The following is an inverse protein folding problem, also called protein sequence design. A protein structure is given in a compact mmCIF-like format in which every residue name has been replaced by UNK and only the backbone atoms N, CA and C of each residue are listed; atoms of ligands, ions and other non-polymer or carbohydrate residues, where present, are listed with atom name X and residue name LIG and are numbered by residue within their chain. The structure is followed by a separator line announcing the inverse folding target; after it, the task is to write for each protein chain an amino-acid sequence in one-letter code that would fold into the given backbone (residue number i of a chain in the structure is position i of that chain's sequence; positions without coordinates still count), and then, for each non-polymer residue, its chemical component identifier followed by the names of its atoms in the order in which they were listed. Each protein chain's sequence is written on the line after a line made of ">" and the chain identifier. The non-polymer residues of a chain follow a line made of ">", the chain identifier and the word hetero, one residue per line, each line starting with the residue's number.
data_IF_043445695034
#
_entry.id   IF_043445695034
#
_cell.length_a   1.000
_cell.length_b   1.000
_cell.length_c   1.000
_cell.angle_alpha   90.00
_cell.angle_beta   90.00
_cell.angle_gamma   90.00
#
_symmetry.space_group_name_H-M   'P 1'
#
loop_
_entity.id
_entity.type
_entity.pdbx_description
1 polymer ?
#
# COMPACT_ATOMS: atom_id res chain seq x y z
N UNK A 1 23.45 43.86 17.52
CA UNK A 1 22.13 42.98 17.14
C UNK A 1 21.72 43.42 18.64
N UNK A 2 19.92 44.29 18.48
CA UNK A 2 19.07 44.25 20.10
C UNK A 2 17.86 43.04 20.03
N UNK A 3 17.94 43.19 21.27
CA UNK A 3 16.87 42.21 21.96
C UNK A 3 15.65 42.39 21.78
N UNK A 4 15.29 43.90 21.09
CA UNK A 4 13.98 44.10 19.88
C UNK A 4 13.63 43.20 18.59
N UNK A 5 14.76 42.97 18.16
CA UNK A 5 14.83 42.07 16.36
C UNK A 5 14.23 40.93 16.94
N UNK A 6 15.27 40.12 17.41
CA UNK A 6 15.17 38.86 17.98
C UNK A 6 13.55 38.38 18.58
N UNK A 7 12.76 39.33 19.66
CA UNK A 7 11.94 39.12 19.92
C UNK A 7 10.64 39.35 18.93
N UNK A 8 10.92 40.01 17.75
CA UNK A 8 9.79 39.99 16.40
C UNK A 8 9.93 38.53 15.72
N UNK A 9 11.06 37.86 15.14
CA UNK A 9 11.51 37.11 14.80
C UNK A 9 10.91 35.59 15.06
N UNK A 10 11.12 35.83 17.10
CA UNK A 10 10.60 34.27 17.16
C UNK A 10 9.02 34.59 17.16
N UNK A 11 8.35 35.87 17.46
CA UNK A 11 6.79 35.67 17.52
C UNK A 11 6.30 35.85 15.67
N UNK A 12 7.12 36.25 14.83
CA UNK A 12 6.91 35.63 13.56
C UNK A 12 6.80 34.12 13.42
N UNK A 13 8.01 33.84 13.89
CA UNK A 13 8.20 32.11 13.84
C UNK A 13 6.98 31.41 14.71
N UNK A 14 6.78 31.66 15.21
CA UNK A 14 5.67 31.36 16.30
C UNK A 14 4.02 31.14 15.85
N UNK A 15 3.75 32.89 15.39
CA UNK A 15 2.38 32.71 14.70
C UNK A 15 2.40 31.97 13.51
N UNK A 16 3.41 32.13 12.57
CA UNK A 16 3.59 31.04 11.61
C UNK A 16 3.08 30.33 11.12
N UNK A 17 3.74 28.93 12.94
CA UNK A 17 3.70 28.14 12.99
C UNK A 17 2.17 27.18 13.62
N UNK A 18 1.54 27.79 14.38
CA UNK A 18 0.18 28.31 14.83
C UNK A 18 -0.75 28.27 13.62
N UNK A 19 -0.95 29.28 12.54
CA UNK A 19 -1.40 29.30 11.45
C UNK A 19 -1.02 28.33 10.68
N UNK A 20 -0.18 27.56 10.35
CA UNK A 20 0.31 26.21 9.68
C UNK A 20 -0.11 25.64 10.31
N UNK A 21 -0.60 24.87 11.63
CA UNK A 21 -0.85 24.05 12.14
C UNK A 21 -2.67 23.78 12.04
N UNK A 22 -3.12 24.98 11.90
CA UNK A 22 -4.59 25.33 11.87
C UNK A 22 -5.20 25.08 10.16
N UNK A 23 -3.98 25.88 9.78
CA UNK A 23 -4.12 25.27 8.04
C UNK A 23 -4.27 24.03 7.94
N UNK A 24 -3.30 23.45 7.82
CA UNK A 24 -3.01 21.98 7.71
C UNK A 24 -4.32 20.95 7.97
N UNK A 25 -4.28 21.16 9.43
CA UNK A 25 -6.06 20.79 10.13
C UNK A 25 -7.27 20.60 9.34
N UNK A 26 -7.56 22.23 9.11
CA UNK A 26 -9.14 22.52 7.64
C UNK A 26 -8.82 22.11 6.37
N UNK A 27 -7.45 22.00 5.71
CA UNK A 27 -7.52 21.20 4.49
C UNK A 27 -7.55 19.73 4.17
N UNK A 28 -6.82 19.41 5.73
CA UNK A 28 -7.28 18.43 5.77
C UNK A 28 -8.58 16.94 5.66
N UNK A 29 -9.32 17.97 6.55
CA UNK A 29 -10.69 17.70 6.56
C UNK A 29 -11.79 17.60 5.28
N UNK A 30 -11.19 19.25 4.53
CA UNK A 30 -11.75 19.45 3.27
C UNK A 30 -11.75 18.14 2.27
N UNK A 31 -10.62 17.37 2.15
CA UNK A 31 -10.53 16.57 1.26
C UNK A 31 -10.95 15.16 1.38
N UNK A 32 -11.59 15.00 2.66
CA UNK A 32 -12.40 13.78 2.68
C UNK A 32 -11.78 12.64 3.57
N UNK A 33 -10.15 12.55 3.75
CA UNK A 33 -9.39 11.68 4.25
C UNK A 33 -10.11 11.01 5.54
N UNK A 34 -9.68 9.56 4.81
CA UNK A 34 -9.87 8.50 5.88
C UNK A 34 -8.94 7.60 6.28
N UNK A 35 -9.03 7.44 7.34
CA UNK A 35 -7.25 6.82 8.08
C UNK A 35 -7.80 5.29 7.23
N UNK A 36 -5.74 5.02 7.00
CA UNK A 36 -5.89 3.63 6.44
C UNK A 36 -5.97 2.79 6.99
N UNK A 37 -6.22 2.67 8.71
CA UNK A 37 -5.95 1.41 9.48
C UNK A 37 -6.54 2.31 10.96
N UNK A 38 -7.86 1.58 11.85
CA UNK A 38 -8.67 1.70 13.15
C UNK A 38 -7.60 2.67 14.12
N UNK A 39 -6.37 1.93 14.51
CA UNK A 39 -5.26 1.96 14.85
C UNK A 39 -4.44 3.33 15.10
N UNK A 40 -4.84 4.32 14.13
CA UNK A 40 -4.08 5.20 13.56
C UNK A 40 -4.34 6.63 13.65
N UNK A 41 -3.97 7.49 14.65
CA UNK A 41 -4.96 8.51 15.22
C UNK A 41 -4.87 9.50 13.78
N UNK A 42 -6.25 9.89 13.96
CA UNK A 42 -6.83 10.60 12.94
C UNK A 42 -5.92 12.23 12.97
N UNK A 43 -5.40 12.28 14.08
CA UNK A 43 -4.85 13.48 14.02
C UNK A 43 -3.42 14.06 13.42
N UNK A 44 -2.41 12.87 13.97
CA UNK A 44 -0.65 13.01 13.30
C UNK A 44 -1.02 12.31 11.58
N UNK A 45 -1.85 11.86 11.49
CA UNK A 45 -2.15 11.10 9.84
C UNK A 45 -2.04 12.16 8.59
N UNK A 46 -2.92 13.61 8.65
CA UNK A 46 -2.57 15.14 7.69
C UNK A 46 -1.06 15.23 7.58
N UNK A 47 -0.47 15.22 9.03
CA UNK A 47 1.19 15.50 9.47
C UNK A 47 1.95 14.48 8.63
N UNK A 48 1.81 13.61 8.43
CA UNK A 48 2.38 12.46 7.35
C UNK A 48 1.97 12.71 6.32
N UNK A 49 1.06 13.21 5.69
CA UNK A 49 0.24 13.68 4.86
C UNK A 49 1.62 14.30 3.42
N UNK A 50 1.52 13.86 2.12
CA UNK A 50 2.18 14.34 1.10
C UNK A 50 1.84 16.46 1.51
N UNK A 51 0.80 16.72 1.47
CA UNK A 51 0.64 18.02 1.84
C UNK A 51 1.17 18.71 2.95
N UNK A 52 1.34 17.60 4.13
CA UNK A 52 2.11 18.12 5.06
C UNK A 52 3.61 18.36 5.27
N UNK A 53 4.31 17.56 4.16
CA UNK A 53 5.73 17.92 4.19
C UNK A 53 6.09 18.47 2.97
N UNK A 54 4.85 18.86 1.72
CA UNK A 54 5.31 20.09 0.78
C UNK A 54 5.17 21.50 1.50
N UNK A 55 4.26 21.53 2.42
CA UNK A 55 3.67 23.02 2.59
C UNK A 55 5.17 23.30 4.00
N UNK A 56 5.96 22.10 4.55
CA UNK A 56 6.69 22.43 5.60
C UNK A 56 7.80 23.22 4.87
N UNK A 57 8.16 22.17 3.83
CA UNK A 57 9.46 22.54 3.06
C UNK A 57 8.90 24.47 2.27
N UNK A 58 7.47 24.34 1.67
CA UNK A 58 7.43 25.68 1.58
C UNK A 58 7.27 27.01 2.13
N UNK A 59 7.37 26.63 3.38
CA UNK A 59 7.06 27.64 4.69
C UNK A 59 8.17 27.94 5.34
N UNK A 60 9.29 26.91 5.31
CA UNK A 60 10.44 27.02 5.80
C UNK A 60 11.30 27.80 4.77
N UNK A 61 10.70 27.48 3.51
CA UNK A 61 11.72 28.25 2.47
C UNK A 61 11.31 29.76 2.93
N UNK A 62 10.15 30.17 2.81
CA UNK A 62 9.50 31.48 3.35
C UNK A 62 10.03 32.15 4.60
N UNK A 63 10.70 31.08 5.77
CA UNK A 63 11.67 31.62 6.79
C UNK A 63 12.68 32.19 6.65
N UNK A 64 13.64 31.14 5.38
CA UNK A 64 14.67 31.25 5.20
C UNK A 64 14.58 32.46 4.40
N UNK A 65 14.06 32.67 3.70
CA UNK A 65 13.77 33.69 2.71
C UNK A 65 13.53 35.23 3.39
N UNK A 66 13.10 35.18 4.69
CA UNK A 66 12.79 36.27 5.21
C UNK A 66 13.96 36.65 6.19
N UNK A 67 14.66 35.46 6.66
CA UNK A 67 15.88 35.81 7.53
C UNK A 67 16.99 35.91 6.43
N UNK A 68 16.73 35.43 5.15
CA UNK A 68 18.12 35.38 3.95
C UNK A 68 18.49 36.95 3.51
N UNK A 69 17.15 37.56 3.67
CA UNK A 69 17.12 39.24 2.87
C UNK A 69 17.11 40.17 3.84
N UNK A 70 17.50 39.68 5.19
CA UNK A 70 18.30 40.54 6.20
C UNK A 70 19.70 40.29 6.50
N UNK A 71 20.23 39.12 5.47
CA UNK A 71 21.59 38.60 5.65
C UNK A 71 21.96 39.20 4.32
N UNK A 72 21.13 39.95 3.10
CA UNK A 72 21.48 39.89 1.87
C UNK A 72 22.17 39.17 0.86
N UNK A 73 22.40 37.71 1.25
CA UNK A 73 22.71 36.85 0.68
C UNK A 73 21.90 36.11 0.11
N UNK A 74 20.99 35.59 -0.17
CA UNK A 74 20.27 34.83 -0.94
C UNK A 74 19.24 35.69 -1.67
N UNK A 75 19.40 35.38 -3.47
CA UNK A 75 18.27 35.53 -4.43
C UNK A 75 16.81 34.85 -4.26
N UNK A 76 16.47 36.10 -4.62
CA UNK A 76 14.99 35.49 -4.83
C UNK A 76 14.79 34.27 -5.66
N UNK A 77 15.57 34.66 -6.82
CA UNK A 77 15.73 33.20 -7.95
C UNK A 77 16.15 31.59 -7.26
N UNK A 78 16.34 31.57 -5.83
CA UNK A 78 16.89 30.62 -5.33
C UNK A 78 16.35 30.03 -4.16
N UNK A 79 15.04 30.70 -4.17
CA UNK A 79 13.99 31.02 -2.89
C UNK A 79 12.30 29.86 -3.95
N UNK A 80 12.51 30.78 -5.01
CA UNK A 80 11.37 29.82 -6.02
C UNK A 80 11.82 28.06 -6.36
N UNK A 81 13.10 28.28 -6.64
CA UNK A 81 13.52 27.16 -7.33
C UNK A 81 13.82 25.92 -6.21
N UNK A 82 13.33 26.11 -4.50
CA UNK A 82 13.36 24.64 -3.77
C UNK A 82 11.38 24.40 -3.46
N UNK A 83 10.60 25.01 -4.01
CA UNK A 83 9.64 24.51 -3.50
C UNK A 83 8.74 23.95 -5.24
N UNK A 84 9.23 24.88 -6.16
CA UNK A 84 8.58 24.34 -7.55
C UNK A 84 9.57 23.09 -7.72
N UNK A 85 10.85 22.68 -7.17
CA UNK A 85 11.70 21.88 -7.64
C UNK A 85 10.75 20.66 -6.74
N UNK A 86 10.43 20.68 -5.75
CA UNK A 86 9.38 19.76 -5.17
C UNK A 86 8.25 19.43 -6.10
N UNK A 87 8.14 20.18 -6.18
CA UNK A 87 6.63 20.22 -7.11
C UNK A 87 6.82 19.64 -8.35
N UNK A 88 8.36 20.04 -9.26
CA UNK A 88 8.44 19.04 -10.06
C UNK A 88 8.57 17.72 -9.77
N UNK A 89 9.72 17.31 -9.17
CA UNK A 89 9.52 15.98 -8.03
C UNK A 89 8.28 15.16 -8.25
N UNK A 90 7.61 15.97 -7.57
CA UNK A 90 5.91 15.09 -7.53
C UNK A 90 5.44 14.99 -8.48
N UNK A 91 5.33 15.96 -9.35
CA UNK A 91 4.59 15.54 -10.59
C UNK A 91 5.20 14.64 -11.61
N UNK A 92 7.13 14.81 -11.64
CA UNK A 92 7.32 13.50 -11.79
C UNK A 92 7.26 12.08 -11.37
N UNK A 93 6.68 12.15 -10.62
CA UNK A 93 6.46 10.48 -9.47
C UNK A 93 5.07 10.39 -9.79
N UNK A 94 4.15 11.50 -10.20
CA UNK A 94 2.28 11.51 -10.68
C UNK A 94 2.66 10.61 -12.04
N UNK A 95 3.41 11.84 -12.71
CA UNK A 95 3.02 11.28 -14.24
C UNK A 95 3.46 9.79 -14.38
N UNK A 96 4.80 9.29 -14.01
CA UNK A 96 5.24 8.24 -13.84
C UNK A 96 4.22 7.18 -13.44
N UNK A 97 3.63 7.42 -12.25
CA UNK A 97 2.51 6.98 -11.87
C UNK A 97 1.24 6.35 -12.52
N UNK A 98 1.10 7.35 -13.19
CA UNK A 98 0.21 7.57 -14.37
C UNK A 98 0.69 6.91 -15.27
N UNK A 99 1.55 7.07 -15.76
CA UNK A 99 2.04 6.16 -17.01
C UNK A 99 2.70 4.43 -16.76
N UNK A 100 2.51 4.12 -15.27
CA UNK A 100 2.52 3.05 -15.20
C UNK A 100 1.51 2.03 -15.25
N UNK A 101 -0.08 2.09 -15.06
CA UNK A 101 -0.79 1.63 -15.31
C UNK A 101 -1.22 1.56 -16.96
N UNK A 102 -0.48 2.81 -17.45
CA UNK A 102 -0.79 2.53 -19.00
C UNK A 102 0.16 1.49 -19.90
N UNK A 103 0.56 0.66 -18.76
CA UNK A 103 1.79 -0.49 -19.35
C UNK A 103 2.66 0.15 -20.28
N UNK A 104 3.07 0.90 -20.31
CA UNK A 104 3.94 1.17 -21.55
C UNK A 104 5.18 1.37 -21.52
N UNK A 105 5.72 1.57 -19.82
CA UNK A 105 7.25 1.30 -19.78
C UNK A 105 7.53 0.32 -18.04
N UNK A 106 6.25 0.17 -17.41
CA UNK A 106 6.42 -0.68 -16.28
C UNK A 106 5.07 -1.47 -15.93
N UNK A 107 5.30 -2.69 -16.56
CA UNK A 107 4.09 -3.63 -15.61
C UNK A 107 3.30 -3.14 -14.33
N UNK A 108 1.94 -3.45 -14.75
CA UNK A 108 0.73 -2.53 -13.73
C UNK A 108 0.68 -3.03 -12.80
N UNK A 109 1.66 -4.31 -12.32
CA UNK A 109 1.57 -4.68 -11.13
C UNK A 109 1.42 -3.99 -9.63
N UNK A 110 1.57 -2.15 -9.64
CA UNK A 110 1.74 -1.19 -9.15
C UNK A 110 0.49 -0.75 -8.15
N UNK A 111 -1.06 -1.04 -8.34
CA UNK A 111 -1.96 -0.62 -7.87
C UNK A 111 -3.06 -1.71 -7.61
N UNK A 112 -3.46 -2.16 -6.27
CA UNK A 112 -4.50 -2.75 -6.40
C UNK A 112 -6.00 -2.46 -6.64
N UNK A 113 -5.71 -2.51 -8.34
CA UNK A 113 -7.56 -2.25 -8.95
C UNK A 113 -7.69 -3.53 -9.37
N UNK A 114 -8.65 -4.18 -8.85
CA UNK A 114 -10.24 -5.12 -8.78
C UNK A 114 -9.67 -5.00 -10.47
N UNK A 115 -10.52 -6.37 -11.02
CA UNK A 115 -10.19 -6.63 -12.15
C UNK A 115 -11.31 -5.70 -12.90
N UNK A 116 -12.65 -5.13 -12.56
CA UNK A 116 -13.35 -4.13 -12.77
C UNK A 116 -12.88 -2.73 -13.41
N UNK A 117 -11.78 -2.66 -12.87
CA UNK A 117 -10.83 -1.67 -12.52
C UNK A 117 -11.52 -0.47 -11.10
N UNK A 118 -11.93 -1.15 -10.42
CA UNK A 118 -11.98 -0.01 -9.30
C UNK A 118 -10.51 -0.44 -8.22
N UNK A 119 -10.70 1.00 -7.58
CA UNK A 119 -9.43 1.05 -6.78
C UNK A 119 -9.76 0.23 -5.06
N UNK A 120 -9.31 -0.29 -4.58
CA UNK A 120 -8.85 -1.02 -3.67
C UNK A 120 -8.67 -0.14 -2.40
N UNK A 121 -8.97 0.39 -1.58
CA UNK A 121 -9.23 1.56 -0.54
C UNK A 121 -9.40 1.26 0.56
N UNK A 122 -9.54 0.02 1.31
CA UNK A 122 -9.64 0.04 2.26
C UNK A 122 -8.65 -1.84 2.37
N UNK A 123 -8.48 -1.91 3.77
CA UNK A 123 -7.92 -3.22 3.84
C UNK A 123 -8.97 -4.16 4.08
N UNK A 124 -9.98 -3.81 4.68
CA UNK A 124 -11.35 -4.78 4.34
C UNK A 124 -11.17 -5.34 3.18
N UNK A 125 -11.47 -3.90 2.08
CA UNK A 125 -11.41 -3.99 0.79
C UNK A 125 -10.50 -5.23 -0.15
N UNK A 126 -9.45 -4.99 0.54
CA UNK A 126 -8.23 -5.55 0.21
C UNK A 126 -8.52 -7.40 0.47
N UNK A 127 -8.84 -7.57 1.96
CA UNK A 127 -9.06 -8.69 2.39
C UNK A 127 -10.69 -9.67 1.54
N UNK A 128 -11.36 -8.91 1.49
CA UNK A 128 -12.59 -9.18 0.87
C UNK A 128 -12.05 -9.72 -0.81
N UNK A 129 -11.07 -9.01 -1.80
CA UNK A 129 -10.34 -9.28 -2.52
C UNK A 129 -9.95 -10.79 -2.53
N UNK A 130 -9.19 -10.41 -1.91
CA UNK A 130 -7.78 -11.57 -1.90
C UNK A 130 -8.65 -12.78 -1.42
N UNK A 131 -9.83 -13.57 -0.31
CA UNK A 131 -10.64 -14.44 -0.40
C UNK A 131 -11.41 -14.80 -0.94
N UNK A 132 -11.69 -14.21 -2.21
CA UNK A 132 -12.28 -14.19 -2.90
C UNK A 132 -11.43 -15.15 -4.10
N UNK A 133 -12.00 -16.34 -4.53
CA UNK A 133 -11.17 -17.68 -5.45
C UNK A 133 -10.93 -17.21 -7.23
N UNK A 134 -9.63 -17.16 -7.94
CA UNK A 134 -9.52 -16.36 -9.03
C UNK A 134 -10.67 -16.87 -9.97
N UNK A 135 -11.11 -15.95 -10.97
CA UNK A 135 -11.92 -15.81 -11.46
C UNK A 135 -11.91 -17.11 -12.73
N UNK A 136 -9.95 -17.31 -12.98
CA UNK A 136 -9.55 -18.42 -13.79
C UNK A 136 -9.76 -19.51 -13.43
N UNK A 137 -9.93 -19.82 -12.26
CA UNK A 137 -9.50 -21.77 -11.31
C UNK A 137 -10.07 -22.25 -12.21
N UNK A 138 -9.18 -23.36 -13.07
CA UNK A 138 -9.36 -24.71 -12.79
C UNK A 138 -10.34 -25.96 -11.78
N UNK A 139 -9.91 -25.65 -10.49
CA UNK A 139 -10.29 -26.12 -9.21
C UNK A 139 -11.89 -25.63 -9.31
N UNK A 140 -12.96 -26.73 -9.50
CA UNK A 140 -14.15 -26.52 -9.29
C UNK A 140 -14.44 -26.20 -7.55
N UNK A 141 -15.73 -25.46 -7.85
CA UNK A 141 -16.22 -24.97 -6.10
C UNK A 141 -16.69 -26.17 -5.33
N UNK A 142 -16.28 -25.69 -4.09
CA UNK A 142 -16.85 -26.69 -2.91
C UNK A 142 -18.08 -27.47 -3.37
N UNK A 143 -18.30 -28.34 -3.57
CA UNK A 143 -20.04 -29.10 -3.46
C UNK A 143 -20.59 -28.43 -1.86
N UNK A 144 -22.07 -28.71 -1.80
CA UNK A 144 -22.71 -28.19 -1.01
C UNK A 144 -22.22 -29.02 0.10
N UNK A 145 -22.10 -29.07 1.56
CA UNK A 145 -22.11 -29.67 2.79
C UNK A 145 -20.37 -30.48 2.50
N UNK A 146 -19.41 -29.48 1.56
CA UNK A 146 -18.00 -30.20 1.89
C UNK A 146 -17.36 -30.13 3.18
N UNK A 147 -16.80 -31.23 3.28
CA UNK A 147 -16.15 -30.86 5.36
C UNK A 147 -14.49 -30.48 5.15
N UNK A 148 -14.92 -28.75 5.41
CA UNK A 148 -13.46 -28.00 4.89
C UNK A 148 -12.99 -28.42 6.43
N UNK A 149 -13.22 -28.48 7.20
CA UNK A 149 -12.39 -29.22 8.50
C UNK A 149 -11.30 -30.55 8.56
N UNK A 150 -11.73 -31.59 7.66
CA UNK A 150 -11.49 -32.44 7.14
C UNK A 150 -10.53 -32.61 6.07
N UNK A 151 -11.24 -31.26 5.21
CA UNK A 151 -9.79 -31.30 3.81
C UNK A 151 -8.65 -30.67 4.56
N UNK A 152 -8.93 -29.94 5.28
CA UNK A 152 -8.19 -28.80 6.37
C UNK A 152 -6.88 -29.77 6.75
N UNK A 153 -7.17 -31.27 7.76
CA UNK A 153 -6.86 -31.72 8.48
C UNK A 153 -5.85 -32.88 7.23
N UNK A 154 -6.30 -33.20 6.46
CA UNK A 154 -5.70 -33.62 5.17
C UNK A 154 -4.56 -33.02 4.33
N UNK A 155 -4.74 -31.59 4.05
CA UNK A 155 -3.78 -30.75 3.00
C UNK A 155 -2.85 -30.68 4.48
N UNK A 156 -2.75 -30.46 5.99
CA UNK A 156 -1.87 -30.26 6.86
C UNK A 156 -1.27 -31.45 7.04
N UNK A 157 -1.51 -33.06 7.13
CA UNK A 157 -1.37 -34.46 6.57
C UNK A 157 -0.80 -34.60 5.34
N UNK A 158 -0.85 -34.20 4.80
CA UNK A 158 -0.10 -34.32 2.93
C UNK A 158 0.60 -33.43 2.62
N UNK A 159 0.88 -32.24 3.02
CA UNK A 159 1.36 -30.67 2.60
C UNK A 159 2.89 -30.27 3.63
N UNK A 160 2.79 -30.83 4.88
CA UNK A 160 3.82 -30.65 5.68
C UNK A 160 4.46 -32.06 5.19
N UNK A 161 4.39 -32.95 4.83
CA UNK A 161 5.40 -34.03 4.78
C UNK A 161 7.20 -33.62 4.27
N UNK A 162 7.05 -33.31 3.67
CA UNK A 162 8.17 -32.97 2.79
C UNK A 162 9.09 -31.74 3.09
N UNK A 163 8.10 -30.60 3.53
CA UNK A 163 8.36 -28.90 3.72
C UNK A 163 7.45 -28.62 4.31
N UNK A 164 7.14 -27.42 5.04
CA UNK A 164 6.19 -27.11 6.09
C UNK A 164 5.21 -25.95 5.24
N UNK A 165 3.87 -26.18 4.97
CA UNK A 165 3.06 -25.35 3.95
C UNK A 165 2.91 -23.98 4.47
N UNK A 166 3.39 -23.44 5.98
CA UNK A 166 3.80 -22.32 5.77
C UNK A 166 4.86 -21.50 5.17
N UNK A 167 6.10 -22.38 5.26
CA UNK A 167 7.59 -22.30 4.26
C UNK A 167 6.90 -21.92 2.89
N UNK A 168 6.00 -22.06 2.69
CA UNK A 168 5.89 -21.46 1.12
C UNK A 168 4.26 -20.99 1.03
N UNK A 169 3.31 -20.27 1.94
CA UNK A 169 2.05 -19.96 2.11
C UNK A 169 2.44 -18.88 0.83
N UNK A 170 3.80 -17.97 1.01
CA UNK A 170 3.46 -16.71 0.33
C UNK A 170 3.59 -16.77 -1.30
N UNK A 171 4.26 -17.63 -1.70
CA UNK A 171 4.31 -18.73 -3.13
C UNK A 171 2.80 -18.79 -3.59
N UNK A 172 2.27 -19.98 -2.47
CA UNK A 172 1.23 -20.67 -2.75
C UNK A 172 0.15 -19.30 -2.82
N UNK A 173 0.05 -18.62 -2.06
CA UNK A 173 -1.45 -17.75 -2.26
C UNK A 173 -0.74 -16.35 -3.92
N UNK A 174 0.19 -16.14 -3.83
CA UNK A 174 0.77 -15.08 -4.65
C UNK A 174 0.42 -15.40 -5.82
N UNK A 175 1.59 -16.86 -6.38
CA UNK A 175 1.82 -17.15 -7.60
C UNK A 175 0.94 -18.06 -8.02
N UNK A 176 -0.02 -18.89 -7.05
CA UNK A 176 -0.62 -20.39 -7.35
C UNK A 176 -2.12 -19.74 -7.56
N UNK A 177 -2.18 -19.37 -6.09
CA UNK A 177 -4.09 -19.64 -6.18
C UNK A 177 -4.68 -18.07 -6.39
N UNK A 178 -3.85 -16.65 -6.90
CA UNK A 178 -4.26 -15.89 -7.14
C UNK A 178 -4.41 -15.92 -9.12
N UNK A 179 -3.64 -16.67 -9.51
CA UNK A 179 -3.22 -16.49 -10.28
C UNK A 179 -4.22 -18.40 -11.16
N UNK A 180 -5.43 -18.45 -10.35
CA UNK A 180 -5.98 -19.87 -10.52
C UNK A 180 -5.21 -21.36 -10.99
N UNK A 181 -4.07 -21.10 -10.62
CA UNK A 181 -2.99 -22.34 -10.89
C UNK A 181 -2.49 -23.06 -9.46
N UNK A 182 -4.17 -23.24 -8.44
CA UNK A 182 -3.59 -24.40 -7.55
C UNK A 182 -3.14 -26.13 -8.39
N UNK A 183 -4.47 -25.95 -8.71
CA UNK A 183 -4.42 -27.60 -9.44
C UNK A 183 -2.56 -27.28 -10.23
N UNK A 184 -1.91 -26.91 -10.59
CA UNK A 184 -0.68 -27.11 -11.07
C UNK A 184 0.24 -27.64 -10.25
N UNK A 185 0.14 -26.60 -9.28
CA UNK A 185 1.09 -27.10 -7.49
C UNK A 185 0.74 -28.13 -7.25
N UNK A 186 -0.87 -28.36 -6.90
CA UNK A 186 -0.72 -29.68 -6.55
C UNK A 186 -0.93 -30.87 -7.36
N UNK A 187 -1.39 -30.57 -8.27
CA UNK A 187 -0.97 -32.19 -8.99
C UNK A 187 0.60 -32.35 -9.77
N UNK A 188 1.18 -31.06 -9.03
CA UNK A 188 2.85 -31.19 -9.23
C UNK A 188 3.27 -32.01 -7.44
N UNK A 189 2.82 -31.83 -6.70
CA UNK A 189 3.00 -32.18 -5.21
C UNK A 189 2.68 -33.23 -5.85
N UNK A 190 1.76 -33.64 -5.85
CA UNK A 190 1.03 -35.11 -6.37
C UNK A 190 2.24 -36.27 -6.91
N UNK A 191 3.00 -35.17 -7.98
CA UNK A 191 3.74 -36.58 -8.92
C UNK A 191 4.74 -36.33 -8.57
N UNK A 192 5.65 -35.74 -6.92
CA UNK A 192 6.66 -36.39 -6.57
C UNK A 192 6.52 -37.80 -5.72
N UNK A 193 7.89 -38.31 -6.18
CA UNK A 193 8.02 -39.72 -5.24
C UNK A 193 8.10 -39.70 -3.56
N UNK A 194 7.12 -40.43 -3.43
CA UNK A 194 6.72 -40.11 -1.87
C UNK A 194 5.71 -39.47 -1.70
N UNK A 195 5.24 -38.62 -2.29
CA UNK A 195 3.90 -37.66 -1.66
C UNK A 195 3.19 -38.91 -0.98
N UNK A 196 2.95 -40.18 -1.59
CA UNK A 196 1.59 -40.72 -0.99
C UNK A 196 0.11 -40.01 -1.48
N UNK A 197 -0.01 -38.99 -2.48
CA UNK A 197 -1.36 -38.44 -2.77
C UNK A 197 -2.69 -38.42 -3.73
N UNK A 198 -3.26 -39.54 -3.61
CA UNK A 198 -4.12 -40.15 -4.48
C UNK A 198 -5.01 -38.91 -4.95
N UNK A 199 -5.53 -39.12 -6.17
CA UNK A 199 -5.91 -37.86 -7.24
C UNK A 199 -7.16 -37.78 -6.39
N UNK A 200 -8.10 -38.13 -5.65
CA UNK A 200 -9.28 -37.69 -4.62
C UNK A 200 -9.02 -37.28 -3.21
N UNK A 201 -7.72 -37.26 -2.89
CA UNK A 201 -7.11 -36.26 -2.04
C UNK A 201 -6.42 -35.27 -2.51
N UNK A 202 -5.83 -34.81 -3.63
CA UNK A 202 -5.48 -33.94 -4.39
C UNK A 202 -6.58 -33.14 -4.41
N UNK A 203 -7.67 -33.29 -5.21
CA UNK A 203 -8.69 -32.42 -5.26
C UNK A 203 -9.59 -31.87 -4.37
N UNK A 204 -9.79 -32.71 -3.27
CA UNK A 204 -10.26 -31.82 -1.62
C UNK A 204 -8.85 -30.92 -1.42
N UNK A 205 -8.06 -31.60 -1.54
CA UNK A 205 -6.88 -30.43 -1.08
C UNK A 205 -7.07 -29.43 -1.97
N UNK A 206 -7.40 -29.68 -3.05
CA UNK A 206 -7.49 -27.81 -4.28
C UNK A 206 -8.63 -27.15 -3.78
N UNK A 207 -9.58 -27.93 -3.23
CA UNK A 207 -10.75 -27.37 -3.17
C UNK A 207 -10.73 -26.11 -1.86
N UNK A 208 -9.92 -27.20 -0.57
CA UNK A 208 -9.73 -26.51 0.40
C UNK A 208 -8.58 -24.77 0.09
N UNK A 209 -7.56 -25.12 -0.68
CA UNK A 209 -6.59 -24.10 -0.84
C UNK A 209 -7.08 -22.88 -1.36
N UNK A 210 -8.10 -23.44 -2.57
CA UNK A 210 -8.63 -22.55 -2.97
C UNK A 210 -10.30 -21.33 -2.35
N UNK A 211 -10.48 -21.99 -1.15
CA UNK A 211 -11.53 -21.90 -1.08
C UNK A 211 -11.14 -21.32 0.85
N UNK A 212 -10.21 -21.48 1.73
CA UNK A 212 -9.86 -21.70 2.70
C UNK A 212 -8.60 -21.05 3.08
N UNK A 213 -7.51 -20.87 2.17
CA UNK A 213 -6.34 -21.13 3.06
C UNK A 213 -5.59 -19.67 2.74
#
# INVERSE_FOLDING_TARGET
>A
MDNKSNGKLIALAIGGAVLMGALFFGVSFLTGYKVPAENISNILTPLKSFTGWFSLIFFASLIIMTLGKMSSRISDKWFLSFPLGALGIVALMFAILWIRPSGFLLPTTGRTTTLDGKYIRSVGELKAFLDKPAEGSKVPKAPAGFDFDGAKALADGRCNKCHTLDSVQDALRTKFKKTGKVDVVVNRMQAYPGSGITVDEANTIMIYLVEKF
#
